data_IF_769669854388
#
_entry.id   IF_769669854388
#
_cell.length_a   1.000
_cell.length_b   1.000
_cell.length_c   1.000
_cell.angle_alpha   90.00
_cell.angle_beta   90.00
_cell.angle_gamma   90.00
#
_symmetry.space_group_name_H-M   'P 1'
#
loop_
_entity.id
_entity.type
_entity.pdbx_description
1 polymer ?
#
# COMPACT_ATOMS: atom_id res chain seq x y z
N UNK A 1 -35.71 5.32 4.78
CA UNK A 1 -35.75 4.84 3.32
C UNK A 1 -34.12 4.37 3.59
N UNK A 2 -33.58 3.38 3.81
CA UNK A 2 -31.91 3.10 3.93
C UNK A 2 -31.42 3.23 1.96
N UNK A 3 -30.76 3.82 1.40
CA UNK A 3 -29.49 3.42 0.36
C UNK A 3 -29.67 2.16 -1.00
N UNK A 4 -30.54 2.23 -1.24
CA UNK A 4 -31.09 1.20 -2.03
C UNK A 4 -30.30 1.41 -3.54
N UNK A 5 -29.92 2.77 -3.85
CA UNK A 5 -28.99 3.04 -5.51
C UNK A 5 -27.81 3.34 -4.44
N UNK A 6 -27.36 3.77 -3.23
CA UNK A 6 -25.80 4.10 -3.33
C UNK A 6 -25.19 2.79 -3.01
N UNK A 7 -25.49 1.39 -2.71
CA UNK A 7 -24.14 0.26 -2.83
C UNK A 7 -24.05 0.00 -4.36
N UNK A 8 -25.49 -0.05 -5.35
CA UNK A 8 -24.90 -0.51 -6.48
C UNK A 8 -24.20 0.25 -6.97
N UNK A 9 -24.15 1.88 -7.05
CA UNK A 9 -23.62 3.00 -7.68
C UNK A 9 -21.65 2.63 -7.17
N UNK A 10 -21.58 2.62 -6.18
CA UNK A 10 -20.31 2.27 -5.57
C UNK A 10 -19.80 0.91 -6.06
N UNK A 11 -20.22 -0.11 -6.28
CA UNK A 11 -19.72 -1.49 -6.68
C UNK A 11 -19.43 -0.83 -8.38
N UNK A 12 -20.21 -0.28 -9.20
CA UNK A 12 -20.50 -0.09 -10.44
C UNK A 12 -18.97 1.13 -10.59
N UNK A 13 -18.85 1.92 -9.87
CA UNK A 13 -17.92 2.69 -9.69
C UNK A 13 -16.54 2.04 -9.42
N UNK A 14 -16.90 1.21 -8.72
CA UNK A 14 -15.19 0.09 -8.29
C UNK A 14 -14.83 -0.81 -9.36
N UNK A 15 -15.66 -1.56 -10.37
CA UNK A 15 -15.78 -2.22 -11.47
C UNK A 15 -15.23 -1.26 -12.52
N UNK A 16 -15.86 0.10 -12.79
CA UNK A 16 -15.41 0.72 -14.05
C UNK A 16 -13.95 1.18 -13.70
N UNK A 17 -13.35 1.54 -12.43
CA UNK A 17 -11.89 2.01 -12.12
C UNK A 17 -11.29 0.48 -11.65
N UNK A 18 -11.84 -0.72 -11.89
CA UNK A 18 -11.13 -1.77 -12.28
C UNK A 18 -10.58 -2.53 -13.84
N UNK A 19 -11.42 -2.21 -14.53
CA UNK A 19 -11.44 -2.45 -15.88
C UNK A 19 -10.57 -0.89 -16.19
N UNK A 20 -10.50 0.11 -16.10
CA UNK A 20 -9.29 1.04 -16.73
C UNK A 20 -8.28 0.80 -16.01
N UNK A 21 -7.94 0.50 -14.75
CA UNK A 21 -6.99 -0.02 -13.52
C UNK A 21 -6.18 -1.03 -14.91
N UNK A 22 -6.91 -2.38 -15.14
CA UNK A 22 -6.28 -3.44 -15.73
C UNK A 22 -5.95 -3.26 -17.55
N UNK A 23 -7.25 -2.05 -17.79
CA UNK A 23 -6.50 -1.36 -19.31
C UNK A 23 -5.01 -0.79 -19.30
N UNK A 24 -4.63 -0.02 -18.27
CA UNK A 24 -3.46 0.91 -17.82
C UNK A 24 -2.76 -0.25 -17.53
N UNK A 25 -2.50 -0.63 -16.97
CA UNK A 25 -1.52 -2.28 -16.23
C UNK A 25 -1.16 -2.84 -17.64
N UNK A 26 -2.50 -3.47 -18.50
CA UNK A 26 -1.46 -4.28 -19.73
C UNK A 26 -1.81 -3.19 -20.97
N UNK A 27 -2.28 -2.64 -20.87
CA UNK A 27 -1.96 -1.69 -22.28
C UNK A 27 0.04 -0.92 -22.42
N UNK A 28 -0.16 -0.33 -20.92
CA UNK A 28 1.60 0.79 -21.25
C UNK A 28 2.65 -0.36 -20.77
N UNK A 29 3.87 0.10 -21.15
CA UNK A 29 4.71 -0.56 -20.28
C UNK A 29 4.94 0.01 -18.95
N UNK A 30 5.88 -0.60 -18.54
CA UNK A 30 6.87 -0.22 -17.21
C UNK A 30 8.18 -0.01 -17.16
N UNK A 31 8.92 0.44 -17.37
CA UNK A 31 10.32 0.22 -17.37
C UNK A 31 11.15 0.65 -16.54
N UNK A 32 10.55 0.89 -15.07
CA UNK A 32 11.66 0.98 -14.04
C UNK A 32 12.76 1.57 -13.86
N UNK A 33 12.84 2.68 -14.94
CA UNK A 33 13.69 4.10 -14.70
C UNK A 33 13.68 5.34 -13.76
N UNK A 34 13.84 5.91 -12.79
CA UNK A 34 13.53 6.45 -12.27
C UNK A 34 14.38 7.70 -12.28
N UNK A 35 13.67 9.23 -12.67
CA UNK A 35 14.46 10.13 -13.41
C UNK A 35 14.28 11.35 -11.85
N UNK A 36 15.49 11.91 -11.54
CA UNK A 36 15.63 13.66 -10.73
C UNK A 36 15.62 14.48 -11.74
N UNK A 37 14.83 15.81 -11.37
CA UNK A 37 14.99 17.03 -11.54
C UNK A 37 16.21 17.71 -11.15
N UNK A 38 17.38 17.93 -11.82
CA UNK A 38 18.36 18.54 -10.92
C UNK A 38 18.48 20.36 -10.90
N UNK A 39 19.30 21.13 -10.21
CA UNK A 39 18.80 22.14 -10.19
C UNK A 39 18.87 23.44 -11.23
N UNK A 40 19.73 22.41 -12.58
CA UNK A 40 19.39 22.89 -13.64
C UNK A 40 18.45 22.80 -14.48
N UNK A 41 17.20 22.12 -13.78
CA UNK A 41 15.91 21.66 -14.72
C UNK A 41 15.97 20.95 -15.55
N UNK A 42 17.62 19.95 -15.45
CA UNK A 42 17.46 18.53 -16.66
C UNK A 42 17.03 17.34 -15.89
N UNK A 43 16.51 16.63 -16.73
CA UNK A 43 16.17 15.42 -16.28
C UNK A 43 17.32 14.16 -16.14
N UNK A 44 17.58 13.78 -15.52
CA UNK A 44 18.56 12.83 -14.82
C UNK A 44 17.85 11.20 -14.44
N UNK A 45 18.73 10.34 -14.60
CA UNK A 45 18.38 9.38 -14.75
C UNK A 45 19.30 8.91 -13.22
N UNK A 46 17.89 9.10 -11.79
CA UNK A 46 18.82 8.69 -11.11
C UNK A 46 18.90 7.10 -10.28
N UNK A 47 18.12 6.07 -10.68
CA UNK A 47 17.87 4.94 -10.41
C UNK A 47 17.34 4.17 -11.35
N UNK A 48 17.52 2.61 -10.97
CA UNK A 48 16.54 1.67 -11.94
C UNK A 48 16.30 0.55 -10.43
N UNK A 49 14.84 0.05 -11.09
CA UNK A 49 14.44 -0.74 -10.27
C UNK A 49 15.12 -1.89 -10.45
N UNK A 50 15.45 -3.05 -11.23
CA UNK A 50 16.44 -3.85 -11.35
C UNK A 50 17.62 -3.55 -12.44
N UNK A 51 18.54 -4.42 -12.06
CA UNK A 51 19.63 -4.27 -13.00
C UNK A 51 19.52 -5.24 -14.47
N UNK A 52 18.88 -5.54 -14.48
CA UNK A 52 18.45 -6.31 -15.83
C UNK A 52 17.59 -5.14 -16.71
N UNK A 53 17.07 -4.69 -15.99
CA UNK A 53 16.42 -3.12 -17.11
C UNK A 53 17.90 -2.39 -17.32
N UNK A 54 18.54 -2.02 -16.38
CA UNK A 54 20.11 -0.96 -16.96
C UNK A 54 20.52 -1.73 -17.90
N UNK A 55 21.00 -3.18 -17.78
CA UNK A 55 21.76 -3.75 -19.05
C UNK A 55 20.61 -3.63 -20.45
N UNK A 56 19.47 -4.22 -20.43
CA UNK A 56 18.50 -4.27 -21.25
C UNK A 56 18.34 -2.89 -21.47
N UNK A 57 18.26 -1.58 -21.46
CA UNK A 57 17.91 -0.53 -22.33
C UNK A 57 19.50 -0.15 -22.35
N UNK A 58 20.53 -0.53 -21.85
CA UNK A 58 21.94 0.21 -22.25
C UNK A 58 22.09 1.79 -21.66
N UNK A 59 20.92 1.91 -20.39
CA UNK A 59 21.25 3.18 -20.13
C UNK A 59 21.92 3.26 -18.31
N UNK A 60 23.02 4.43 -18.08
CA UNK A 60 23.49 4.80 -16.97
C UNK A 60 22.79 5.42 -16.13
N UNK A 61 23.05 5.20 -14.85
CA UNK A 61 22.90 6.59 -13.30
C UNK A 61 23.53 7.94 -13.90
N UNK A 62 23.13 8.97 -14.22
CA UNK A 62 23.56 9.85 -14.24
C UNK A 62 23.51 10.58 -15.43
N UNK A 63 22.60 9.75 -16.57
CA UNK A 63 22.68 9.87 -18.22
C UNK A 63 21.70 11.23 -18.18
N UNK A 64 21.68 12.11 -19.13
CA UNK A 64 20.61 13.06 -19.02
C UNK A 64 19.53 12.82 -20.23
N UNK A 65 18.35 12.92 -19.93
CA UNK A 65 17.27 13.11 -21.27
C UNK A 65 17.00 14.48 -21.99
N UNK A 66 17.24 14.27 -22.63
CA UNK A 66 17.43 15.40 -23.62
C UNK A 66 16.32 15.53 -24.83
N UNK A 67 15.68 14.43 -24.96
CA UNK A 67 14.55 14.24 -25.87
C UNK A 67 13.84 13.06 -25.80
N UNK A 68 12.17 13.29 -25.36
CA UNK A 68 11.51 11.78 -25.70
C UNK A 68 10.22 12.07 -26.54
N UNK A 69 10.31 10.95 -27.46
CA UNK A 69 9.19 11.03 -28.51
C UNK A 69 9.77 12.76 -29.83
N UNK A 70 10.95 12.81 -29.59
CA UNK A 70 12.15 13.55 -31.11
C UNK A 70 10.99 14.93 -30.37
N UNK A 71 10.11 15.14 -28.83
CA UNK A 71 10.61 16.21 -28.48
C UNK A 71 10.95 17.15 -27.18
N UNK A 72 10.59 17.67 -26.75
CA UNK A 72 11.47 18.43 -25.48
C UNK A 72 10.94 17.64 -24.43
N UNK A 73 11.09 17.37 -23.30
CA UNK A 73 10.88 16.69 -22.13
C UNK A 73 9.68 17.13 -21.55
N UNK A 74 9.73 18.50 -21.66
CA UNK A 74 9.23 19.11 -20.84
C UNK A 74 7.53 19.36 -21.51
N UNK A 75 7.16 19.38 -22.83
CA UNK A 75 6.14 19.35 -23.67
C UNK A 75 4.96 18.21 -23.25
N UNK A 76 6.15 16.87 -22.56
CA UNK A 76 4.93 15.67 -22.39
C UNK A 76 4.34 15.89 -20.62
N UNK A 77 3.31 16.05 -20.47
CA UNK A 77 2.72 16.66 -19.31
C UNK A 77 2.90 15.09 -18.16
N UNK A 78 2.65 14.19 -18.91
CA UNK A 78 3.12 13.18 -17.91
C UNK A 78 4.75 12.77 -17.62
N UNK A 79 5.45 12.82 -18.28
CA UNK A 79 6.94 12.68 -17.89
C UNK A 79 6.98 14.27 -17.00
N UNK A 80 6.91 15.11 -17.15
CA UNK A 80 6.81 16.38 -16.81
C UNK A 80 6.34 16.52 -15.22
N UNK A 81 4.99 15.89 -14.93
CA UNK A 81 4.63 15.72 -14.13
C UNK A 81 5.33 14.70 -12.67
N UNK A 82 5.44 12.91 -13.53
CA UNK A 82 5.78 12.58 -12.80
C UNK A 82 7.48 11.59 -12.88
N UNK A 83 8.14 12.60 -13.98
CA UNK A 83 9.48 11.63 -13.74
C UNK A 83 9.60 10.40 -14.25
N UNK A 84 8.78 10.21 -15.07
CA UNK A 84 9.14 8.48 -15.36
C UNK A 84 8.80 8.43 -16.90
N UNK A 85 9.75 7.50 -17.39
CA UNK A 85 9.50 7.17 -18.39
C UNK A 85 8.46 6.06 -18.53
N UNK A 86 7.36 6.33 -19.64
CA UNK A 86 6.03 5.47 -19.12
C UNK A 86 4.84 6.27 -20.67
N UNK A 87 4.84 5.19 -21.34
CA UNK A 87 3.82 5.92 -22.86
C UNK A 87 4.81 6.33 -23.89
N UNK A 88 6.26 6.22 -23.91
CA UNK A 88 7.05 6.57 -24.83
C UNK A 88 7.46 5.46 -25.99
N UNK A 89 7.90 6.06 -27.18
CA UNK A 89 8.19 4.83 -28.07
C UNK A 89 10.34 5.27 -27.93
N UNK A 90 10.66 6.08 -28.36
CA UNK A 90 11.87 6.34 -27.88
C UNK A 90 12.10 8.06 -26.74
N UNK A 91 13.48 7.26 -26.15
CA UNK A 91 13.95 8.65 -26.08
C UNK A 91 15.87 8.54 -26.74
N UNK A 92 15.99 10.44 -26.54
CA UNK A 92 17.23 10.72 -26.98
C UNK A 92 18.10 10.66 -25.45
N UNK A 93 19.25 10.31 -25.42
CA UNK A 93 20.17 10.50 -23.92
C UNK A 93 21.36 10.98 -24.67
N UNK A 94 22.12 12.04 -23.53
CA UNK A 94 23.32 12.70 -23.62
C UNK A 94 24.10 12.01 -22.01
N UNK A 95 24.74 11.37 -23.00
CA UNK A 95 26.02 10.30 -21.67
C UNK A 95 27.59 10.81 -22.18
N UNK A 96 28.23 11.93 -21.11
CA UNK A 96 29.38 12.92 -21.52
C UNK A 96 29.25 13.64 -22.99
N UNK A 97 28.52 14.02 -23.23
CA UNK A 97 28.09 14.66 -24.54
C UNK A 97 27.88 13.70 -25.89
N UNK A 98 27.86 12.66 -25.77
CA UNK A 98 27.21 11.95 -26.91
C UNK A 98 25.91 11.65 -26.43
N UNK A 99 25.09 12.13 -27.90
CA UNK A 99 23.77 11.86 -27.97
C UNK A 99 23.33 10.58 -28.66
N UNK A 100 22.15 9.67 -27.82
CA UNK A 100 22.35 8.58 -28.79
C UNK A 100 20.84 8.28 -28.31
N UNK A 101 20.25 7.77 -29.34
CA UNK A 101 18.49 7.16 -29.29
C UNK A 101 18.55 5.59 -28.28
N UNK A 102 17.46 5.66 -27.36
CA UNK A 102 17.28 4.36 -27.10
C UNK A 102 15.49 4.24 -27.27
N UNK A 103 15.54 2.90 -28.07
CA UNK A 103 13.98 2.67 -28.45
C UNK A 103 13.18 1.72 -27.56
N UNK A 104 12.11 2.27 -26.88
CA UNK A 104 11.47 1.57 -25.55
C UNK A 104 10.42 0.60 -26.22
N UNK A 105 10.82 -0.15 -27.00
CA UNK A 105 10.18 -1.52 -27.75
C UNK A 105 9.47 -2.50 -27.35
N UNK A 106 10.10 -3.01 -26.28
CA UNK A 106 10.36 -4.37 -25.61
C UNK A 106 9.13 -4.67 -24.48
N UNK A 107 7.72 -5.57 -25.49
CA UNK A 107 7.23 -5.47 -24.29
C UNK A 107 7.15 -6.58 -23.39
N UNK A 108 7.90 -6.41 -22.24
CA UNK A 108 8.01 -7.25 -21.48
C UNK A 108 6.89 -7.30 -20.19
N UNK A 109 5.76 -7.83 -19.84
CA UNK A 109 5.23 -7.74 -18.90
C UNK A 109 5.96 -7.92 -17.64
N UNK A 110 5.55 -7.11 -16.62
CA UNK A 110 6.36 -7.24 -15.60
C UNK A 110 6.09 -8.48 -14.78
N UNK A 111 6.62 -9.22 -13.95
CA UNK A 111 6.31 -10.15 -12.95
C UNK A 111 5.45 -9.58 -11.64
N UNK A 112 5.43 -8.22 -11.31
CA UNK A 112 5.36 -7.26 -10.55
C UNK A 112 3.86 -7.05 -10.50
N UNK A 113 2.77 -6.86 -12.24
CA UNK A 113 1.75 -6.64 -12.63
C UNK A 113 1.02 -8.18 -11.78
N UNK A 114 1.54 -9.48 -11.70
CA UNK A 114 0.55 -10.16 -11.34
C UNK A 114 0.78 -10.41 -10.45
N UNK A 115 1.77 -10.27 -9.39
CA UNK A 115 1.82 -10.05 -8.09
C UNK A 115 0.78 -9.26 -7.18
N UNK A 116 1.03 -7.82 -7.82
CA UNK A 116 -0.10 -7.07 -7.43
C UNK A 116 -1.68 -7.25 -7.87
N UNK A 117 -1.61 -8.27 -8.77
CA UNK A 117 -2.98 -8.80 -9.16
C UNK A 117 -3.52 -9.57 -8.49
N UNK A 118 -2.86 -10.59 -7.71
CA UNK A 118 -2.90 -12.06 -6.85
C UNK A 118 -3.02 -10.98 -5.27
N UNK A 119 -2.21 -10.42 -5.38
CA UNK A 119 -3.18 -9.41 -3.92
C UNK A 119 -4.47 -8.38 -3.79
N UNK A 120 -4.60 -8.45 -4.80
CA UNK A 120 -6.27 -7.83 -5.08
C UNK A 120 -7.00 -8.67 -4.85
N UNK A 121 -6.84 -9.99 -5.44
CA UNK A 121 -7.84 -11.02 -5.49
C UNK A 121 -8.53 -11.37 -4.25
N UNK A 122 -6.53 -11.94 -3.65
CA UNK A 122 -6.73 -12.18 -1.97
C UNK A 122 -7.60 -11.37 -1.20
N UNK A 123 -7.05 -10.12 -0.89
CA UNK A 123 -7.85 -8.99 0.11
C UNK A 123 -9.42 -8.99 -0.45
N UNK A 124 -9.89 -9.08 -1.88
CA UNK A 124 -11.00 -8.74 -2.07
C UNK A 124 -12.03 -10.46 -1.80
N UNK A 125 -11.60 -11.28 -1.85
CA UNK A 125 -12.05 -12.75 -1.83
C UNK A 125 -12.31 -12.48 0.25
N UNK A 126 -10.99 -12.17 1.36
CA UNK A 126 -11.22 -12.31 2.40
C UNK A 126 -12.11 -10.90 2.55
N UNK A 127 -12.45 -9.95 2.13
CA UNK A 127 -13.12 -8.80 2.54
C UNK A 127 -14.54 -9.43 2.31
N UNK A 128 -14.88 -10.13 1.34
CA UNK A 128 -16.59 -10.56 0.82
C UNK A 128 -16.72 -11.96 2.16
N UNK A 129 -15.70 -12.60 2.19
CA UNK A 129 -15.92 -13.79 3.18
C UNK A 129 -16.78 -13.16 4.28
N UNK A 130 -15.75 -12.68 5.21
CA UNK A 130 -16.18 -11.82 6.02
C UNK A 130 -17.36 -11.06 6.34
N UNK A 131 -17.55 -10.49 5.26
CA UNK A 131 -19.09 -9.46 4.83
C UNK A 131 -19.98 -10.17 4.98
N UNK A 132 -19.89 -11.59 4.18
CA UNK A 132 -20.81 -12.64 4.28
C UNK A 132 -21.37 -13.57 5.57
N UNK A 133 -20.13 -13.56 5.80
CA UNK A 133 -20.07 -14.95 7.11
C UNK A 133 -20.26 -14.15 8.53
N UNK A 134 -19.81 -12.82 8.85
CA UNK A 134 -20.24 -12.27 10.37
C UNK A 134 -20.92 -10.57 9.75
N UNK A 135 -22.23 -10.52 9.35
CA UNK A 135 -22.65 -9.53 8.54
C UNK A 135 -23.52 -8.57 10.10
N UNK A 136 -23.39 -8.95 11.48
CA UNK A 136 -24.35 -8.27 12.35
C UNK A 136 -23.09 -7.34 12.89
N UNK A 137 -21.56 -8.24 13.43
CA UNK A 137 -20.76 -7.28 13.84
C UNK A 137 -20.39 -5.89 13.24
N UNK A 138 -20.12 -4.63 13.78
CA UNK A 138 -19.74 -3.69 13.73
C UNK A 138 -18.15 -3.56 13.09
N UNK A 139 -17.53 -4.16 14.16
CA UNK A 139 -15.93 -4.62 14.19
C UNK A 139 -15.80 -5.62 12.85
N UNK A 140 -16.06 -6.47 12.44
CA UNK A 140 -15.97 -7.41 11.67
C UNK A 140 -16.20 -6.30 10.11
N UNK A 141 -17.13 -5.53 9.80
CA UNK A 141 -17.72 -4.54 8.64
C UNK A 141 -16.23 -4.11 8.73
N UNK A 142 -15.41 -3.27 9.65
CA UNK A 142 -14.45 -2.66 9.37
C UNK A 142 -12.99 -3.21 9.03
N UNK A 143 -12.93 -4.34 9.71
CA UNK A 143 -12.39 -5.89 9.30
C UNK A 143 -12.20 -5.84 7.79
N UNK A 144 -13.71 -6.05 7.35
CA UNK A 144 -13.53 -5.86 5.91
C UNK A 144 -13.34 -5.23 4.71
N UNK A 145 -13.53 -3.80 5.60
CA UNK A 145 -13.16 -2.79 4.83
C UNK A 145 -11.42 -2.31 5.13
N UNK A 146 -11.01 -2.79 6.68
CA UNK A 146 -9.30 -2.96 5.75
C UNK A 146 -9.32 -3.92 4.25
N UNK A 147 -9.67 -4.98 4.59
CA UNK A 147 -8.99 -5.92 3.27
C UNK A 147 -9.16 -5.00 2.18
N UNK A 148 -10.80 -4.82 1.99
CA UNK A 148 -10.87 -3.58 0.86
C UNK A 148 -10.15 -3.25 0.56
N UNK A 149 -9.73 -1.36 1.27
CA UNK A 149 -8.76 -0.81 0.89
C UNK A 149 -7.38 -1.31 0.62
N UNK A 150 -6.90 -2.52 1.61
CA UNK A 150 -5.20 -2.93 1.16
C UNK A 150 -5.85 -3.57 -0.15
N UNK A 151 -6.96 -4.18 -1.15
CA UNK A 151 -7.11 -4.61 -1.90
C UNK A 151 -7.33 -3.76 -3.21
N UNK A 152 -7.54 -2.51 -2.86
CA UNK A 152 -7.39 -2.24 -3.53
C UNK A 152 -6.23 -0.70 -3.56
N UNK A 153 -5.75 -0.61 -2.62
CA UNK A 153 -3.99 -0.26 -2.64
C UNK A 153 -3.67 -1.28 -3.56
N UNK A 154 -3.63 -2.59 -3.53
CA UNK A 154 -2.75 -3.89 -4.75
C UNK A 154 -3.13 -3.61 -6.07
N UNK A 155 -4.08 -3.11 -6.02
CA UNK A 155 -4.99 -2.80 -7.52
C UNK A 155 -4.66 -1.41 -8.08
N UNK A 156 -4.34 -0.56 -7.00
CA UNK A 156 -3.69 0.91 -7.88
C UNK A 156 -1.91 0.77 -7.90
N UNK A 157 -1.87 -0.25 -7.66
CA UNK A 157 0.04 -0.48 -7.86
C UNK A 157 0.76 -0.31 -9.33
N UNK A 158 -0.20 -0.79 -10.25
CA UNK A 158 0.49 -1.74 -11.76
C UNK A 158 0.13 -0.18 -12.32
N UNK A 159 -1.03 0.43 -12.31
CA UNK A 159 -1.65 1.58 -12.98
C UNK A 159 -0.94 2.93 -12.24
N UNK A 160 -0.29 3.03 -11.04
CA UNK A 160 0.64 3.78 -10.29
C UNK A 160 1.91 4.27 -10.73
N UNK A 161 2.33 2.90 -11.05
CA UNK A 161 3.88 3.10 -11.71
C UNK A 161 3.91 3.12 -13.24
N UNK A 162 2.78 2.82 -14.00
CA UNK A 162 2.50 3.91 -15.32
C UNK A 162 1.96 5.18 -15.03
N UNK A 163 2.29 5.99 -14.06
CA UNK A 163 1.96 7.72 -14.42
C UNK A 163 0.40 7.46 -14.13
N UNK A 164 -0.58 6.65 -14.21
CA UNK A 164 -1.55 6.83 -14.22
C UNK A 164 -2.00 7.73 -13.67
N UNK A 165 -2.59 9.12 -13.04
CA UNK A 165 -2.89 10.31 -12.11
C UNK A 165 -3.76 9.67 -11.18
N UNK A 166 -5.14 9.53 -11.60
CA UNK A 166 -6.01 8.60 -10.71
C UNK A 166 -5.41 7.74 -9.96
N UNK A 167 -4.94 6.37 -10.37
CA UNK A 167 -4.59 5.21 -9.28
C UNK A 167 -3.22 5.85 -8.07
N UNK A 168 -2.34 7.18 -8.58
CA UNK A 168 -2.12 8.20 -7.72
C UNK A 168 -2.69 8.69 -6.90
N UNK A 169 -3.58 9.37 -7.23
CA UNK A 169 -4.49 9.80 -6.06
C UNK A 169 -4.97 8.90 -4.93
N UNK A 170 -5.51 7.52 -5.34
CA UNK A 170 -6.37 6.78 -4.78
C UNK A 170 -5.20 6.22 -3.78
N UNK A 171 -4.08 5.54 -4.45
CA UNK A 171 -2.96 4.65 -3.62
C UNK A 171 -2.89 5.59 -2.32
N UNK A 172 -2.70 6.82 -2.87
CA UNK A 172 -1.91 7.55 -1.65
C UNK A 172 -2.80 8.20 -0.50
N UNK A 173 -3.87 8.27 -1.22
CA UNK A 173 -5.22 8.46 -0.23
C UNK A 173 -5.47 6.99 0.69
N UNK A 174 -5.87 5.96 -0.33
CA UNK A 174 -5.97 4.81 0.90
C UNK A 174 -4.67 4.42 1.50
N UNK A 175 -3.38 5.07 1.89
CA UNK A 175 -2.40 4.63 2.65
C UNK A 175 -2.89 5.34 3.30
N UNK A 176 -3.02 6.41 3.48
CA UNK A 176 -3.25 7.87 4.60
C UNK A 176 -4.56 6.50 5.32
N UNK A 177 -5.39 6.29 5.05
CA UNK A 177 -6.94 6.01 5.43
C UNK A 177 -6.83 4.47 5.99
N UNK A 178 -5.82 3.37 5.57
CA UNK A 178 -5.78 2.47 5.99
C UNK A 178 -5.46 2.44 7.05
N UNK A 179 -4.38 2.87 7.73
CA UNK A 179 -4.05 2.91 9.01
C UNK A 179 -5.34 3.11 10.04
N UNK A 180 -6.26 4.55 9.76
CA UNK A 180 -7.17 5.23 10.58
C UNK A 180 -8.11 4.01 10.30
N UNK A 181 -8.80 3.23 9.30
CA UNK A 181 -9.94 2.51 9.41
C UNK A 181 -9.31 1.17 10.03
N UNK A 182 -7.97 0.91 9.99
CA UNK A 182 -7.41 -0.39 11.16
C UNK A 182 -7.99 0.30 12.61
N UNK A 183 -7.47 1.59 13.13
CA UNK A 183 -7.47 1.56 14.27
C UNK A 183 -8.86 2.04 14.59
N UNK A 184 -9.97 2.80 14.00
CA UNK A 184 -11.37 2.06 14.30
C UNK A 184 -11.68 0.73 14.33
N UNK A 185 -11.38 -0.13 13.56
CA UNK A 185 -11.65 -1.22 13.30
C UNK A 185 -11.49 -2.08 15.49
N UNK A 186 -10.07 -1.35 15.59
CA UNK A 186 -9.46 -1.80 16.83
C UNK A 186 -10.35 -1.58 17.99
N UNK A 187 -10.70 -0.34 17.50
CA UNK A 187 -11.70 0.83 18.78
C UNK A 187 -12.97 -0.22 19.29
N UNK A 188 -13.69 -0.34 17.91
CA UNK A 188 -14.67 -1.07 18.14
C UNK A 188 -15.15 -2.72 18.53
N UNK A 189 -13.72 -3.56 18.05
CA UNK A 189 -13.48 -5.02 18.27
C UNK A 189 -13.18 -4.81 19.87
N UNK A 190 -12.75 -3.88 20.36
CA UNK A 190 -12.32 -3.80 22.19
C UNK A 190 -13.82 -3.45 22.75
N UNK A 191 -14.58 -2.77 21.96
CA UNK A 191 -15.53 -2.41 22.78
C UNK A 191 -16.82 -3.49 22.59
N UNK A 192 -16.77 -4.51 21.40
CA UNK A 192 -18.07 -5.53 21.17
C UNK A 192 -17.12 -6.77 22.07
N UNK A 193 -15.80 -6.88 22.40
CA UNK A 193 -15.27 -8.07 23.01
C UNK A 193 -15.37 -7.93 23.92
N UNK A 194 -14.71 -6.70 24.75
CA UNK A 194 -14.46 -7.09 26.35
C UNK A 194 -15.18 -5.52 27.16
N UNK A 195 -16.15 -4.91 26.33
CA UNK A 195 -16.79 -3.99 26.68
C UNK A 195 -16.22 -2.56 26.97
N UNK A 196 -14.80 -2.63 26.70
CA UNK A 196 -13.93 -1.42 26.64
C UNK A 196 -13.66 -0.47 25.35
N UNK A 197 -13.91 0.44 26.42
CA UNK A 197 -14.48 2.22 26.13
C UNK A 197 -13.19 3.13 25.83
N UNK A 198 -12.52 3.10 24.63
CA UNK A 198 -11.62 3.60 23.81
C UNK A 198 -12.28 5.14 23.32
N UNK A 199 -11.20 6.09 23.47
CA UNK A 199 -11.79 7.43 22.95
C UNK A 199 -11.80 7.21 21.65
N UNK A 200 -12.96 7.85 20.83
CA UNK A 200 -12.84 7.55 19.66
C UNK A 200 -12.91 9.36 18.88
N UNK A 201 -13.05 10.06 19.61
CA UNK A 201 -12.86 11.98 19.44
C UNK A 201 -12.15 12.26 18.54
N UNK A 202 -10.74 11.58 18.80
CA UNK A 202 -9.70 12.01 17.81
C UNK A 202 -9.93 11.12 16.49
N UNK A 203 -10.29 10.19 16.11
CA UNK A 203 -10.38 9.83 14.67
C UNK A 203 -10.96 10.91 13.86
N UNK A 204 -11.79 11.68 14.72
CA UNK A 204 -12.65 12.77 13.44
C UNK A 204 -11.49 13.50 12.35
N UNK A 205 -10.71 13.97 13.65
CA UNK A 205 -9.63 15.34 13.51
C UNK A 205 -8.45 14.23 12.16
N UNK A 206 -8.68 12.72 12.45
CA UNK A 206 -7.54 12.26 11.51
C UNK A 206 -8.39 12.18 10.29
N UNK A 207 -9.13 11.74 10.16
CA UNK A 207 -10.04 12.03 9.16
C UNK A 207 -10.18 13.23 8.48
N UNK A 208 -10.59 13.98 9.18
CA UNK A 208 -10.68 15.57 8.40
C UNK A 208 -9.36 15.57 7.44
N UNK A 209 -8.33 15.26 8.33
CA UNK A 209 -6.56 15.64 7.96
C UNK A 209 -6.71 14.54 6.33
N UNK A 210 -7.69 13.46 6.51
CA UNK A 210 -7.12 12.44 5.19
C UNK A 210 -7.79 13.25 3.88
N UNK A 211 -8.98 13.50 4.68
CA UNK A 211 -9.99 14.02 3.28
C UNK A 211 -9.50 15.68 2.77
N UNK A 212 -8.69 16.27 3.43
CA UNK A 212 -8.13 17.69 3.39
C UNK A 212 -6.96 17.43 2.10
N UNK A 213 -6.07 16.40 2.57
CA UNK A 213 -4.82 15.62 2.02
C UNK A 213 -6.08 15.44 0.45
N UNK A 214 -6.93 14.56 0.56
CA UNK A 214 -7.43 14.00 -0.98
C UNK A 214 -7.96 15.26 -1.73
N UNK A 215 -8.30 16.43 -1.13
CA UNK A 215 -9.34 17.86 -1.88
C UNK A 215 -7.64 17.71 -2.67
N UNK A 216 -6.65 18.14 -2.19
CA UNK A 216 -5.58 19.21 -2.58
C UNK A 216 -4.99 17.61 -3.23
N UNK A 217 -4.85 16.70 -3.39
CA UNK A 217 -4.48 15.55 -4.24
C UNK A 217 -5.22 15.88 -5.76
N UNK A 218 -6.92 15.95 -5.71
CA UNK A 218 -7.50 16.05 -7.24
C UNK A 218 -6.57 17.35 -8.06
N UNK A 219 -5.72 18.28 -7.29
CA UNK A 219 -4.42 18.66 -8.06
C UNK A 219 -3.83 18.05 -9.25
N UNK A 220 -3.62 17.08 -9.02
CA UNK A 220 -2.56 15.85 -10.22
C UNK A 220 -3.26 15.51 -11.50
N UNK A 221 -5.42 15.71 -11.12
CA UNK A 221 -5.66 15.34 -12.09
C UNK A 221 -5.80 16.75 -13.33
N UNK A 222 -5.30 17.71 -12.86
CA UNK A 222 -4.77 18.96 -13.73
C UNK A 222 -3.72 18.64 -14.75
N UNK A 223 -3.61 19.46 -15.92
CA UNK A 223 -2.71 19.25 -16.64
C UNK A 223 -1.46 20.22 -16.18
N UNK A 224 -1.54 20.38 -15.19
CA UNK A 224 -0.14 21.68 -13.99
C UNK A 224 1.06 20.67 -13.53
N UNK A 225 1.80 21.75 -13.72
CA UNK A 225 3.26 20.96 -13.47
C UNK A 225 3.09 20.50 -11.94
N UNK A 226 2.96 19.35 -11.21
CA UNK A 226 2.91 19.10 -9.94
C UNK A 226 4.12 18.25 -9.33
N UNK A 227 5.41 18.24 -10.15
CA UNK A 227 6.20 17.06 -10.05
C UNK A 227 6.71 17.70 -8.51
N UNK A 228 7.08 19.05 -8.11
CA UNK A 228 7.19 18.69 -6.46
C UNK A 228 6.23 19.09 -5.45
N UNK A 229 5.14 19.39 -5.96
CA UNK A 229 4.09 18.85 -5.40
C UNK A 229 3.71 17.25 -4.79
N UNK A 230 3.95 16.76 -5.53
CA UNK A 230 3.92 15.32 -5.53
C UNK A 230 5.13 14.31 -4.58
N UNK A 231 6.81 14.90 -4.95
CA UNK A 231 7.47 14.60 -4.03
C UNK A 231 7.29 14.83 -2.60
N UNK A 232 7.08 16.19 -1.93
CA UNK A 232 6.33 16.44 -0.67
C UNK A 232 5.25 15.80 -0.22
N UNK A 233 3.97 15.46 -1.25
CA UNK A 233 2.78 14.82 -0.76
C UNK A 233 2.84 13.26 -0.42
N UNK A 234 4.32 12.72 -1.59
CA UNK A 234 4.84 10.91 -1.18
C UNK A 234 5.32 10.97 0.04
N UNK A 235 6.36 12.64 0.54
CA UNK A 235 6.90 12.31 1.56
C UNK A 235 5.19 12.20 2.61
N UNK A 236 4.95 13.11 3.33
CA UNK A 236 3.58 13.26 3.87
C UNK A 236 3.31 11.77 4.01
N UNK A 237 2.54 11.16 2.72
CA UNK A 237 1.91 9.48 2.89
C UNK A 237 2.11 8.73 4.01
N UNK A 238 4.03 8.68 3.63
CA UNK A 238 4.51 7.55 4.50
C UNK A 238 4.67 8.01 5.79
N UNK A 239 5.07 9.40 5.80
CA UNK A 239 5.00 9.86 7.53
C UNK A 239 3.32 9.54 8.46
N UNK A 240 2.16 9.95 7.63
CA UNK A 240 1.38 9.98 8.51
C UNK A 240 1.24 8.24 8.25
N UNK A 241 1.44 7.20 7.17
CA UNK A 241 1.34 6.30 7.09
C UNK A 241 1.81 5.65 8.34
N UNK A 242 3.52 5.68 8.92
CA UNK A 242 3.98 5.33 10.00
C UNK A 242 3.42 5.96 11.10
N UNK A 243 2.75 7.13 10.95
CA UNK A 243 2.48 7.75 12.02
C UNK A 243 1.04 6.96 12.88
N UNK A 244 0.32 6.55 11.98
CA UNK A 244 -1.00 5.83 12.11
C UNK A 244 -1.00 3.99 12.57
N UNK A 245 0.49 3.82 12.05
CA UNK A 245 0.83 2.51 12.64
C UNK A 245 1.14 2.68 13.99
N UNK A 246 1.90 3.77 14.09
CA UNK A 246 2.66 3.82 15.54
C UNK A 246 0.99 4.35 16.88
N UNK A 247 -0.07 4.85 15.97
CA UNK A 247 -1.16 5.25 16.85
C UNK A 247 -1.64 3.86 17.52
N UNK A 248 -2.14 2.70 16.05
CA UNK A 248 -2.15 1.54 16.23
C UNK A 248 -1.27 0.74 17.58
N UNK A 249 -0.34 0.84 17.03
CA UNK A 249 0.96 0.15 18.78
C UNK A 249 0.64 0.48 19.87
N UNK A 250 0.34 2.45 19.54
CA UNK A 250 0.38 2.77 20.99
C UNK A 250 -1.13 2.39 21.49
N UNK A 251 -2.33 2.36 21.10
CA UNK A 251 -3.52 1.83 21.32
C UNK A 251 -3.21 0.66 22.03
N UNK A 252 -2.47 -0.51 21.11
CA UNK A 252 -2.47 -1.75 22.32
C UNK A 252 -1.51 -1.64 23.51
N UNK A 253 -0.44 -1.23 23.12
CA UNK A 253 0.60 -0.55 24.63
C UNK A 253 -0.72 -0.29 26.02
N UNK A 254 -1.26 0.64 25.17
CA UNK A 254 -2.52 1.91 26.43
C UNK A 254 -3.47 0.45 27.13
N UNK A 255 -4.24 -0.65 26.21
CA UNK A 255 -4.84 -1.34 26.41
C UNK A 255 -4.17 -2.84 27.04
N UNK A 256 -3.03 -3.13 26.81
CA UNK A 256 -1.75 -3.98 27.75
C UNK A 256 -1.83 -3.50 28.94
N UNK A 257 -1.42 -2.22 28.76
CA UNK A 257 -1.01 -1.74 30.48
C UNK A 257 -2.23 -1.07 31.87
N UNK A 258 -3.52 -1.20 30.76
CA UNK A 258 -4.42 -0.71 31.50
C UNK A 258 -5.20 -1.98 31.81
N UNK A 259 -5.81 -3.14 31.11
CA UNK A 259 -6.18 -4.37 31.37
C UNK A 259 -5.38 -5.66 31.23
N UNK A 260 -4.27 -5.26 32.02
CA UNK A 260 -3.32 -6.72 31.91
C UNK A 260 -3.59 -7.65 33.31
N UNK A 261 -4.25 -6.49 34.41
CA UNK A 261 -4.41 -7.33 35.30
C UNK A 261 -5.85 -8.27 35.69
N UNK A 262 -6.62 -7.30 34.93
CA UNK A 262 -8.43 -7.73 35.08
C UNK A 262 -8.82 -9.24 34.23
N UNK A 263 -8.15 -9.72 33.67
CA UNK A 263 -8.65 -10.36 32.51
C UNK A 263 -7.30 -11.45 31.79
N UNK A 264 -7.10 -12.77 32.02
CA UNK A 264 -6.17 -13.52 31.62
C UNK A 264 -6.36 -13.18 29.99
N UNK A 265 -7.54 -14.19 29.45
CA UNK A 265 -7.96 -13.82 27.93
C UNK A 265 -7.56 -12.59 27.05
N UNK A 266 -7.59 -11.51 27.89
CA UNK A 266 -7.21 -10.41 26.95
C UNK A 266 -5.84 -10.12 27.13
N UNK A 267 -5.11 -10.76 28.01
CA UNK A 267 -4.19 -10.59 27.54
C UNK A 267 -3.62 -11.45 26.97
N UNK A 268 -4.15 -13.17 26.43
CA UNK A 268 -3.83 -13.49 25.55
C UNK A 268 -3.73 -12.92 23.95
N UNK A 269 -4.87 -12.29 23.87
CA UNK A 269 -5.74 -12.02 22.73
C UNK A 269 -4.32 -10.61 21.94
N UNK A 270 -3.96 -10.05 23.64
CA UNK A 270 -3.12 -9.14 23.39
C UNK A 270 -1.75 -9.15 22.90
N UNK A 271 -1.03 -10.45 23.25
CA UNK A 271 0.11 -11.10 23.30
C UNK A 271 0.01 -11.35 21.77
N UNK A 272 -0.78 -12.41 21.33
CA UNK A 272 -1.14 -12.48 19.74
C UNK A 272 -1.34 -12.00 19.05
N UNK A 273 -1.46 -10.72 19.09
CA UNK A 273 -2.46 -9.28 18.30
C UNK A 273 -0.97 -8.61 17.97
N UNK A 274 0.04 -8.10 19.53
CA UNK A 274 0.96 -8.01 19.43
C UNK A 274 2.44 -8.50 18.42
N UNK A 275 1.80 -10.01 18.71
CA UNK A 275 2.55 -10.50 17.80
C UNK A 275 2.55 -10.68 16.04
N UNK A 276 1.25 -10.58 16.12
CA UNK A 276 0.97 -10.80 14.42
C UNK A 276 1.05 -8.70 13.70
N UNK A 277 1.05 -7.99 14.65
CA UNK A 277 1.34 -6.68 14.02
C UNK A 277 2.56 -6.49 13.94
N UNK A 278 3.23 -7.01 14.70
CA UNK A 278 4.88 -6.22 14.36
C UNK A 278 5.66 -7.64 13.27
N UNK A 279 4.67 -8.77 13.34
CA UNK A 279 5.38 -9.43 11.87
C UNK A 279 4.83 -8.86 11.32
N UNK A 280 3.78 -8.28 11.15
CA UNK A 280 3.12 -8.20 9.45
C UNK A 280 3.56 -6.87 9.24
N UNK A 281 4.06 -5.78 10.21
CA UNK A 281 4.14 -4.47 10.18
C UNK A 281 6.28 -4.55 9.69
N UNK A 282 6.63 -5.20 10.63
CA UNK A 282 7.98 -4.87 10.23
C UNK A 282 8.88 -4.74 8.94
N UNK A 283 9.02 -5.96 7.98
CA UNK A 283 8.71 -6.07 6.72
C UNK A 283 8.92 -4.78 6.12
N UNK A 284 7.36 -4.24 6.15
CA UNK A 284 7.31 -2.84 5.32
C UNK A 284 7.84 -1.85 6.06
N UNK A 285 7.64 -1.41 7.14
CA UNK A 285 7.98 -0.62 8.08
C UNK A 285 9.84 -0.43 7.41
N UNK A 286 10.55 -1.63 8.25
CA UNK A 286 12.24 -1.51 8.33
C UNK A 286 12.87 -1.80 6.91
N UNK A 287 12.31 -2.21 5.69
CA UNK A 287 12.77 -2.65 4.80
C UNK A 287 12.24 -1.79 3.19
N UNK A 288 11.42 -1.05 3.59
CA UNK A 288 10.77 -0.18 2.36
C UNK A 288 10.81 0.84 3.32
N UNK A 289 9.65 1.37 4.42
CA UNK A 289 9.33 2.74 3.99
C UNK A 289 10.50 3.50 4.90
N UNK A 290 10.78 3.19 6.17
CA UNK A 290 12.24 3.76 6.58
C UNK A 290 13.32 4.05 5.86
N UNK A 291 13.73 2.83 5.00
CA UNK A 291 15.14 3.44 4.16
C UNK A 291 14.70 4.43 2.85
N UNK A 292 13.41 4.37 2.35
CA UNK A 292 12.53 5.26 1.57
C UNK A 292 12.92 6.76 2.01
N UNK A 293 12.49 6.98 3.62
CA UNK A 293 12.27 8.42 3.97
C UNK A 293 14.17 8.68 4.45
N UNK A 294 15.16 8.16 4.56
CA UNK A 294 16.36 8.27 4.76
C UNK A 294 17.53 8.44 3.34
N UNK A 295 16.77 7.41 2.25
CA UNK A 295 17.83 7.40 1.15
C UNK A 295 17.51 7.70 -0.27
N UNK A 296 16.05 8.07 -0.21
CA UNK A 296 14.69 8.20 -1.03
C UNK A 296 14.68 6.40 -2.42
N UNK A 297 15.20 5.18 -1.42
CA UNK A 297 15.01 4.17 -2.26
C UNK A 297 15.14 3.03 -1.05
N UNK A 298 13.72 2.05 -1.04
CA UNK A 298 14.13 1.01 -0.70
C UNK A 298 14.83 0.23 -0.44
N UNK A 299 14.80 -0.93 0.24
CA UNK A 299 15.94 -2.03 0.32
C UNK A 299 15.33 -3.22 -0.15
N UNK A 300 13.89 -3.32 0.09
CA UNK A 300 12.63 -3.82 -0.89
C UNK A 300 11.80 -3.46 -1.02
N UNK A 301 11.53 -3.92 -2.77
CA UNK A 301 10.23 -2.96 -3.07
C UNK A 301 9.10 -2.80 -2.27
N UNK A 302 8.15 -1.72 -1.82
CA UNK A 302 6.89 -1.81 -1.26
C UNK A 302 5.72 -2.89 -1.70
N UNK A 303 6.09 -3.41 -2.64
CA UNK A 303 4.94 -4.46 -3.37
C UNK A 303 5.13 -5.90 -2.28
N UNK A 304 6.53 -6.43 -1.93
CA UNK A 304 6.35 -7.93 -1.57
C UNK A 304 6.26 -7.92 -0.17
N UNK A 305 6.96 -6.45 0.33
CA UNK A 305 6.38 -5.96 2.01
C UNK A 305 5.65 -5.71 2.46
N UNK A 306 4.07 -5.12 1.29
CA UNK A 306 3.01 -5.07 1.60
C UNK A 306 2.19 -6.28 1.87
N UNK A 307 2.77 -7.53 1.14
CA UNK A 307 1.36 -8.52 1.40
C UNK A 307 1.64 -8.83 2.77
N UNK A 308 3.15 -8.71 3.83
CA UNK A 308 3.28 -9.15 5.26
C UNK A 308 1.91 -8.30 6.07
N UNK A 309 1.59 -6.71 5.71
CA UNK A 309 0.65 -6.19 6.08
C UNK A 309 -0.38 -7.18 6.30
N UNK A 310 -1.41 -8.05 5.08
CA UNK A 310 -1.99 -8.82 5.20
C UNK A 310 -2.20 -9.70 6.61
N UNK A 311 -1.53 -10.57 6.99
CA UNK A 311 -1.16 -11.16 7.97
C UNK A 311 -1.93 -10.87 9.40
N UNK A 312 -2.07 -9.61 9.62
CA UNK A 312 -2.49 -8.65 10.65
C UNK A 312 -3.79 -8.84 10.95
N UNK A 313 -4.92 -8.37 9.88
CA UNK A 313 -6.11 -8.52 10.01
C UNK A 313 -6.84 -10.19 9.48
N UNK A 314 -5.69 -10.78 8.65
CA UNK A 314 -5.72 -12.26 8.57
C UNK A 314 -6.05 -12.99 10.41
N UNK A 315 -4.94 -12.44 10.95
CA UNK A 315 -5.03 -12.85 12.43
C UNK A 315 -6.79 -12.94 13.63
N UNK A 316 -7.06 -11.33 12.71
CA UNK A 316 -8.12 -10.86 13.87
C UNK A 316 -9.29 -11.95 13.28
N UNK A 317 -9.33 -11.57 11.30
CA UNK A 317 -10.57 -12.53 10.86
C UNK A 317 -10.56 -14.11 11.15
N UNK A 318 -9.55 -14.35 11.73
CA UNK A 318 -9.44 -16.08 12.48
C UNK A 318 -9.48 -16.01 13.92
N UNK A 319 -9.50 -15.08 14.74
CA UNK A 319 -9.82 -14.66 16.18
C UNK A 319 -11.87 -14.03 16.24
N UNK A 320 -11.91 -13.37 15.31
CA UNK A 320 -13.59 -13.16 15.09
C UNK A 320 -14.43 -14.50 14.95
N UNK A 321 -13.67 -15.24 13.29
CA UNK A 321 -14.33 -16.33 12.60
C UNK A 321 -14.56 -17.29 13.99
N UNK A 322 -13.79 -18.12 14.48
CA UNK A 322 -13.35 -18.69 15.35
C UNK A 322 -14.26 -18.57 16.56
N UNK A 323 -15.27 -17.65 17.25
CA UNK A 323 -15.58 -17.39 18.70
C UNK A 323 -14.69 -17.63 19.83
N UNK A 324 -13.76 -17.71 19.50
CA UNK A 324 -12.21 -18.35 20.54
C UNK A 324 -11.96 -17.49 21.47
N UNK A 325 -12.69 -16.58 22.40
CA UNK A 325 -11.77 -15.95 23.19
C UNK A 325 -11.67 -17.33 24.40
N UNK A 326 -12.34 -18.15 24.15
CA UNK A 326 -12.09 -19.38 25.49
C UNK A 326 -11.09 -20.11 25.01
N UNK A 327 -10.80 -20.70 24.05
CA UNK A 327 -9.94 -21.12 23.25
C UNK A 327 -8.48 -21.25 23.22
N UNK A 328 -8.16 -19.52 23.25
CA UNK A 328 -7.06 -18.98 22.64
C UNK A 328 -5.62 -20.16 23.24
N UNK A 329 -5.76 -20.60 24.61
CA UNK A 329 -4.78 -21.38 25.12
C UNK A 329 -4.71 -23.10 24.49
N UNK A 330 -5.77 -22.89 23.64
CA UNK A 330 -5.62 -24.12 22.57
C UNK A 330 -5.73 -24.10 21.26
N UNK A 331 -5.31 -22.70 20.65
CA UNK A 331 -4.83 -22.19 19.40
C UNK A 331 -3.46 -22.56 19.79
N UNK A 332 -2.98 -21.57 21.23
CA UNK A 332 -1.56 -21.05 20.80
C UNK A 332 -0.47 -22.73 21.38
N UNK A 333 -1.20 -23.48 22.16
CA UNK A 333 -0.50 -25.04 22.34
C UNK A 333 -0.50 -25.37 21.07
N UNK A 334 -1.81 -25.48 20.08
CA UNK A 334 -1.64 -26.39 18.54
C UNK A 334 -0.08 -25.42 17.91
N UNK A 335 -0.37 -23.99 17.73
CA UNK A 335 0.81 -23.58 16.70
C UNK A 335 2.18 -24.20 17.80
N UNK A 336 2.42 -23.79 18.88
CA UNK A 336 3.45 -24.12 19.51
C UNK A 336 3.83 -25.84 18.88
N UNK A 337 2.84 -26.66 19.51
CA UNK A 337 3.12 -27.99 19.13
C UNK A 337 3.15 -28.33 17.54
N UNK A 338 2.77 -28.04 16.86
CA UNK A 338 3.04 -27.95 15.32
C UNK A 338 4.16 -27.36 14.64
N UNK A 339 4.41 -26.12 15.43
CA UNK A 339 6.07 -25.82 14.74
C UNK A 339 6.82 -26.72 15.54
N UNK A 340 6.85 -27.22 16.69
CA UNK A 340 7.76 -28.25 17.14
C UNK A 340 7.94 -29.36 16.36
N UNK A 341 6.84 -29.90 16.07
CA UNK A 341 6.91 -31.21 14.99
C UNK A 341 7.42 -30.63 13.91
N UNK A 342 6.69 -29.20 13.01
CA UNK A 342 7.84 -29.70 12.14
C UNK A 342 9.57 -29.15 11.99
N UNK A 343 10.08 -28.86 12.63
CA UNK A 343 10.75 -28.32 13.38
C UNK A 343 12.07 -29.86 13.68
N UNK A 344 11.13 -30.56 14.46
CA UNK A 344 11.28 -31.87 14.43
C UNK A 344 11.95 -32.63 12.97
N UNK A 345 10.50 -32.56 12.21
CA UNK A 345 10.48 -33.19 11.36
C UNK A 345 11.67 -32.63 10.14
N UNK A 346 12.19 -31.87 9.99
CA UNK A 346 13.17 -30.99 9.12
C UNK A 346 14.45 -31.34 10.04
N UNK A 347 14.34 -31.63 10.64
CA UNK A 347 15.68 -31.92 11.88
C UNK A 347 15.97 -33.55 11.54
N UNK A 348 15.21 -34.48 10.80
CA UNK A 348 15.27 -35.87 10.71
C UNK A 348 15.30 -36.17 9.46
#
# INVERSE_FOLDING_TARGET
>A
MKNKFFLPLLLISLITMQIWFLYVAFHYEYYGVELKRNSQHEWRISSFQSESIRLKLGLQVGDMIVKVNDNDPDKNALFKKWAMLTQLDTITVSRNGFEFQVPLIDKAQSSFDYISLFGEILCFFISFLIFLKIPNSRSARFLSLVFLITGTIFMCIAPSARSDSMAKVMISSLLIILPLVFLHFLILFFKEKNAIQLPSRFLYYLYSIAVVTFIVRLSYLTPLDTYSLYLIDYFFVLLFFLFGLLLNIGMFLYVYFKYRRDNSSIQAIIKIVWFALFISCSPLVFLSFYPILLNDRPLLEPLYTGFFIIFFPISFSYLIVTKQLYDINLILRRILYTTLLSLFQALL
#
